data_IF_808533757396
#
_entry.id   IF_808533757396
#
_cell.length_a   1.000
_cell.length_b   1.000
_cell.length_c   1.000
_cell.angle_alpha   90.00
_cell.angle_beta   90.00
_cell.angle_gamma   90.00
#
_symmetry.space_group_name_H-M   'P 1'
#
loop_
_entity.id
_entity.type
_entity.pdbx_description
1 polymer ?
#
# COMPACT_ATOMS: atom_id res chain seq x y z
N UNK A 1 -8.34 17.68 5.62
CA UNK A 1 -6.95 16.82 5.20
C UNK A 1 -7.42 16.51 3.64
N UNK A 2 -6.70 16.32 2.88
CA UNK A 2 -6.86 15.41 1.70
C UNK A 2 -6.20 14.28 1.45
N UNK A 3 -7.01 13.58 0.79
CA UNK A 3 -6.25 12.43 0.22
C UNK A 3 -5.42 12.59 -0.22
N UNK A 4 -4.07 11.51 -0.38
CA UNK A 4 -2.68 11.87 -1.03
C UNK A 4 -2.77 10.31 -1.93
N UNK A 5 -3.25 10.45 -3.04
CA UNK A 5 -2.50 9.20 -4.72
C UNK A 5 -0.92 9.23 -4.97
N UNK A 6 -0.96 8.09 -4.88
CA UNK A 6 0.58 7.62 -5.44
C UNK A 6 0.67 6.42 -6.22
N UNK A 7 0.59 6.81 -7.43
CA UNK A 7 0.92 5.66 -8.63
C UNK A 7 2.07 4.42 -8.23
N UNK A 8 1.94 3.36 -8.42
CA UNK A 8 3.14 2.48 -8.06
C UNK A 8 3.55 2.01 -9.18
N UNK A 9 4.97 0.94 -9.06
CA UNK A 9 5.44 0.56 -10.29
C UNK A 9 4.57 -1.30 -10.75
N UNK A 10 3.53 -1.44 -9.34
CA UNK A 10 2.84 -2.88 -9.59
C UNK A 10 1.67 -2.61 -10.36
N UNK A 11 1.02 -3.37 -10.89
CA UNK A 11 0.38 -3.83 -11.77
C UNK A 11 -0.83 -4.50 -11.55
N UNK A 12 -1.79 -4.24 -11.59
CA UNK A 12 -3.26 -5.19 -11.47
C UNK A 12 -3.35 -6.50 -12.40
N UNK A 13 -3.34 -7.72 -11.60
CA UNK A 13 -3.48 -8.62 -12.25
C UNK A 13 -4.67 -9.53 -12.49
N UNK A 14 -5.51 -8.29 -12.69
CA UNK A 14 -7.02 -8.58 -13.17
C UNK A 14 -7.03 -8.16 -13.99
N UNK A 15 -6.74 -6.41 -13.99
CA UNK A 15 -7.16 -5.91 -15.72
C UNK A 15 -5.91 -4.92 -16.03
N UNK A 16 -4.43 -5.50 -15.54
CA UNK A 16 -3.28 -4.61 -15.68
C UNK A 16 -3.21 -3.46 -16.04
N UNK A 17 -4.28 -2.89 -14.91
CA UNK A 17 -4.11 -1.42 -14.70
C UNK A 17 -3.06 -0.87 -13.49
N UNK A 18 -2.42 0.09 -13.78
CA UNK A 18 -1.44 0.57 -12.77
C UNK A 18 -1.96 0.59 -11.16
N UNK A 19 -1.76 -0.18 -10.60
CA UNK A 19 -2.18 0.27 -8.68
C UNK A 19 -1.60 1.21 -8.24
N UNK A 20 -2.55 1.73 -6.89
CA UNK A 20 -2.29 3.07 -6.28
C UNK A 20 -2.35 2.91 -4.77
N UNK A 21 -1.38 3.50 -4.17
CA UNK A 21 -1.51 4.03 -2.77
C UNK A 21 -2.07 5.38 -2.49
N UNK A 22 -3.07 4.86 -1.57
CA UNK A 22 -3.76 6.03 -1.11
C UNK A 22 -3.57 5.88 0.10
N UNK A 23 -3.46 7.51 0.33
CA UNK A 23 -3.02 7.46 2.21
C UNK A 23 -4.31 8.91 2.56
N UNK A 24 -4.60 8.55 4.28
CA UNK A 24 -5.15 9.91 4.73
C UNK A 24 -4.24 10.02 5.79
N UNK A 25 -4.54 10.47 7.03
CA UNK A 25 -3.81 10.59 8.17
C UNK A 25 -3.89 9.44 9.20
N UNK A 26 -4.81 8.66 8.96
CA UNK A 26 -4.79 6.93 9.72
C UNK A 26 -4.74 5.78 8.83
N UNK A 27 -5.09 5.81 7.51
CA UNK A 27 -5.48 4.66 6.85
C UNK A 27 -4.36 4.63 5.53
N UNK A 28 -4.14 4.01 5.26
CA UNK A 28 -3.59 3.24 3.77
C UNK A 28 -4.43 2.53 2.69
N UNK A 29 -4.25 2.80 1.79
CA UNK A 29 -5.37 1.21 0.73
C UNK A 29 -4.00 1.49 0.00
N UNK A 30 -4.47 0.59 -0.71
CA UNK A 30 -3.47 -0.45 -2.03
C UNK A 30 -4.10 -1.22 -2.49
N UNK A 31 -4.58 -0.81 -3.63
CA UNK A 31 -5.64 -1.33 -5.02
C UNK A 31 -5.65 -0.78 -6.20
N UNK A 32 -6.46 -0.92 -7.24
CA UNK A 32 -6.45 -1.06 -8.32
C UNK A 32 -7.48 0.21 -8.55
N UNK A 33 -7.96 1.31 -9.22
CA UNK A 33 -8.87 2.06 -9.21
C UNK A 33 -10.06 1.77 -10.20
N UNK A 34 -9.31 1.19 -11.41
CA UNK A 34 -10.06 0.72 -12.54
C UNK A 34 -11.12 -0.38 -12.30
N UNK A 35 -10.52 -1.60 -10.89
CA UNK A 35 -11.25 -2.79 -10.39
C UNK A 35 -12.21 -2.15 -9.26
N UNK A 36 -11.86 -1.44 -8.62
CA UNK A 36 -12.59 -0.31 -7.58
C UNK A 36 -11.89 -1.76 -6.58
N UNK A 37 -10.54 -2.76 -6.42
CA UNK A 37 -10.69 -3.49 -5.44
C UNK A 37 -9.78 -2.24 -4.79
N UNK A 38 -9.30 -2.84 -3.37
CA UNK A 38 -8.99 -2.24 -1.94
C UNK A 38 -8.58 -2.78 -1.02
N UNK A 39 -7.12 -3.36 -0.59
CA UNK A 39 -6.63 -3.28 0.69
C UNK A 39 -6.47 -2.19 1.76
N UNK A 40 -7.31 -2.08 2.45
CA UNK A 40 -7.20 -0.87 3.46
C UNK A 40 -6.58 -1.66 4.80
N UNK A 41 -5.80 -0.72 5.15
CA UNK A 41 -4.71 -0.97 6.66
C UNK A 41 -4.54 0.16 7.46
N UNK A 42 -4.59 0.20 8.92
CA UNK A 42 -3.90 1.56 9.59
C UNK A 42 -2.73 1.65 9.27
N UNK A 43 -2.15 2.87 9.57
CA UNK A 43 -1.16 3.29 8.96
C UNK A 43 -0.03 3.02 10.04
N UNK A 44 -0.52 3.20 11.21
CA UNK A 44 1.02 3.22 12.05
C UNK A 44 1.01 1.20 12.50
N UNK A 45 0.00 0.63 12.10
CA UNK A 45 0.41 -0.63 12.22
C UNK A 45 1.67 -0.81 11.02
N UNK A 46 1.01 -0.87 9.93
CA UNK A 46 1.59 -1.17 8.58
C UNK A 46 3.03 -0.54 8.66
N UNK A 47 3.37 0.48 9.09
CA UNK A 47 4.54 1.29 9.50
C UNK A 47 5.33 0.89 10.21
N UNK A 48 4.73 0.49 11.85
CA UNK A 48 5.55 -0.16 12.70
C UNK A 48 6.16 -1.61 12.15
N UNK A 49 5.59 -2.47 11.57
CA UNK A 49 6.50 -3.36 11.18
C UNK A 49 7.49 -3.20 9.66
N UNK A 50 7.37 -2.34 9.40
CA UNK A 50 8.69 -2.21 8.44
C UNK A 50 9.47 -0.86 8.97
N UNK A 51 9.73 -0.36 9.78
CA UNK A 51 10.69 0.24 10.48
C UNK A 51 11.52 -0.32 10.99
N UNK A 52 12.55 0.12 10.93
CA UNK A 52 13.96 -0.63 11.39
C UNK A 52 14.35 0.45 12.47
N UNK A 53 13.95 0.80 13.60
CA UNK A 53 13.98 1.64 14.66
C UNK A 53 15.68 1.60 15.19
N UNK A 54 16.72 0.44 14.75
CA UNK A 54 18.03 0.40 15.22
C UNK A 54 18.26 1.14 14.29
N UNK A 55 18.30 1.19 13.01
CA UNK A 55 19.33 1.53 11.91
C UNK A 55 18.18 2.87 11.41
N UNK A 56 17.27 3.27 12.01
CA UNK A 56 16.43 4.08 11.35
C UNK A 56 16.05 4.17 10.20
N UNK A 57 15.70 3.37 9.46
CA UNK A 57 15.17 2.84 8.06
C UNK A 57 14.14 2.44 8.15
N UNK A 58 13.50 2.80 7.06
CA UNK A 58 12.14 2.39 6.91
C UNK A 58 12.12 1.49 5.07
N UNK A 59 11.51 0.36 5.65
CA UNK A 59 11.38 -1.03 4.70
C UNK A 59 10.47 -0.53 3.71
N UNK A 60 10.94 0.43 2.79
CA UNK A 60 9.48 0.81 1.41
C UNK A 60 9.10 -0.93 0.89
N UNK A 61 9.91 -1.18 0.41
CA UNK A 61 9.97 -2.45 -0.25
C UNK A 61 9.26 -3.65 0.21
N UNK A 62 9.83 -4.03 0.88
CA UNK A 62 8.80 -4.77 2.29
C UNK A 62 7.46 -4.19 2.47
N UNK A 63 6.74 -3.14 2.83
CA UNK A 63 5.80 -2.72 3.02
C UNK A 63 4.89 -2.91 1.61
N UNK A 64 5.35 -2.37 0.87
CA UNK A 64 4.60 -2.77 -0.69
C UNK A 64 4.44 -4.35 -1.03
N UNK A 65 5.48 -5.21 -0.76
CA UNK A 65 5.73 -6.21 -0.84
C UNK A 65 4.65 -6.98 -0.22
N UNK A 66 4.09 -6.51 1.06
CA UNK A 66 3.05 -7.44 2.02
C UNK A 66 1.84 -6.64 1.78
N UNK A 67 1.58 -4.95 0.88
CA UNK A 67 0.51 -4.62 0.60
C UNK A 67 0.01 -5.55 -0.81
N UNK A 68 1.07 -5.51 -1.25
CA UNK A 68 0.57 -6.56 -2.60
C UNK A 68 0.37 -7.92 -2.66
N UNK A 69 1.33 -8.83 -1.43
CA UNK A 69 0.71 -9.75 -1.46
C UNK A 69 -0.81 -9.97 -0.74
N UNK A 70 -1.43 -8.96 0.11
CA UNK A 70 -2.56 -8.84 0.60
C UNK A 70 -3.82 -8.58 -0.19
N UNK A 71 -3.27 -7.35 -1.17
CA UNK A 71 -4.05 -7.37 -2.93
C UNK A 71 -4.37 -8.69 -3.39
N UNK A 72 -3.48 -9.74 -3.69
CA UNK A 72 -3.90 -10.63 -4.88
C UNK A 72 -4.31 -11.51 -3.73
N UNK A 73 -4.45 -11.65 -2.40
CA UNK A 73 -5.18 -12.97 -1.89
C UNK A 73 -6.70 -12.95 -1.69
N UNK A 74 -6.54 -11.15 -1.54
CA UNK A 74 -8.14 -10.60 -1.20
C UNK A 74 -9.24 -11.55 -2.39
#
# INVERSE_FOLDING_TARGET
>A
MGLVTVETVNVCPFCGGVLELVEDESSVWFGCRRCMRYVKRDKREVVKRHVDYREKRFNWSGMMAELYQLYVKT
#
